data_IF_879222338745
#
_entry.id   IF_879222338745
#
_cell.length_a   1.000
_cell.length_b   1.000
_cell.length_c   1.000
_cell.angle_alpha   90.00
_cell.angle_beta   90.00
_cell.angle_gamma   90.00
#
_symmetry.space_group_name_H-M   'P 1'
#
loop_
_entity.id
_entity.type
_entity.pdbx_description
1 polymer ?
#
# COMPACT_ATOMS: atom_id res chain seq x y z
N UNK A 1 -25.19 33.46 -26.15
CA UNK A 1 -26.03 32.51 -26.50
C UNK A 1 -26.23 31.16 -25.69
N UNK A 2 -25.64 30.19 -25.62
CA UNK A 2 -25.67 29.28 -24.67
C UNK A 2 -25.47 29.54 -22.91
N UNK A 3 -25.06 30.51 -22.75
CA UNK A 3 -24.70 31.44 -21.20
C UNK A 3 -26.23 31.55 -21.21
N UNK A 4 -27.12 32.58 -22.19
CA UNK A 4 -28.69 33.57 -21.87
C UNK A 4 -29.53 32.34 -21.76
N UNK A 5 -29.63 31.04 -22.40
CA UNK A 5 -30.75 29.70 -22.09
C UNK A 5 -29.86 28.48 -22.52
N UNK A 6 -29.25 28.16 -21.63
CA UNK A 6 -28.83 26.89 -21.95
C UNK A 6 -29.44 25.58 -22.45
N UNK A 7 -30.71 25.57 -22.00
CA UNK A 7 -31.61 24.53 -22.03
C UNK A 7 -32.36 24.61 -24.07
N UNK A 8 -32.16 25.86 -24.16
CA UNK A 8 -32.83 25.83 -25.80
C UNK A 8 -31.30 26.10 -26.70
N UNK A 9 -30.35 26.34 -26.40
CA UNK A 9 -29.00 26.31 -27.20
C UNK A 9 -28.52 25.24 -27.27
N UNK A 10 -27.89 24.40 -26.26
CA UNK A 10 -27.36 23.59 -26.17
C UNK A 10 -27.07 21.78 -27.43
N UNK A 11 -28.80 21.65 -27.34
CA UNK A 11 -28.67 20.46 -27.85
C UNK A 11 -28.34 20.99 -29.53
N UNK A 12 -28.67 22.06 -30.02
CA UNK A 12 -28.76 22.99 -31.30
C UNK A 12 -26.95 23.00 -31.57
N UNK A 13 -26.18 23.18 -30.72
CA UNK A 13 -25.12 23.46 -30.64
C UNK A 13 -24.41 22.31 -30.61
N UNK A 14 -24.17 20.78 -30.19
CA UNK A 14 -24.05 19.60 -30.10
C UNK A 14 -24.51 18.96 -31.44
N UNK A 15 -25.53 19.43 -32.15
CA UNK A 15 -26.04 18.81 -33.45
C UNK A 15 -25.05 18.98 -34.74
N UNK A 16 -24.65 20.56 -33.93
CA UNK A 16 -23.63 20.59 -35.48
C UNK A 16 -22.04 20.08 -35.22
N UNK A 17 -21.77 19.24 -34.31
CA UNK A 17 -20.10 18.39 -33.93
C UNK A 17 -19.66 19.62 -33.52
N UNK A 18 -19.90 20.74 -32.89
CA UNK A 18 -18.59 21.69 -32.56
C UNK A 18 -17.64 21.16 -31.36
N UNK A 19 -17.75 20.26 -30.73
CA UNK A 19 -16.89 19.91 -29.73
C UNK A 19 -15.49 19.46 -30.15
N UNK A 20 -14.86 19.10 -30.98
CA UNK A 20 -13.46 18.43 -31.55
C UNK A 20 -13.22 20.22 -31.92
N UNK A 21 -13.45 20.85 -32.45
CA UNK A 21 -13.08 22.00 -32.74
C UNK A 21 -12.49 23.12 -31.60
N UNK A 22 -13.80 22.69 -30.38
CA UNK A 22 -13.25 23.48 -29.15
C UNK A 22 -12.54 23.03 -28.37
N UNK A 23 -12.24 21.63 -28.74
CA UNK A 23 -11.22 21.12 -27.77
C UNK A 23 -9.75 21.24 -28.51
N UNK A 24 -9.54 21.24 -29.93
CA UNK A 24 -8.35 21.76 -30.28
C UNK A 24 -8.20 23.09 -29.93
N UNK A 25 -9.22 24.06 -29.97
CA UNK A 25 -9.14 25.60 -29.56
C UNK A 25 -8.47 25.47 -27.85
N UNK A 26 -8.43 24.72 -27.43
CA UNK A 26 -8.19 24.63 -25.64
C UNK A 26 -6.62 24.49 -25.81
N UNK A 27 -6.10 23.59 -26.88
CA UNK A 27 -4.82 23.13 -26.88
C UNK A 27 -3.86 24.42 -27.82
N UNK A 28 -4.40 24.88 -28.95
CA UNK A 28 -3.98 25.21 -29.87
C UNK A 28 -4.00 26.58 -29.99
N UNK A 29 -5.31 27.44 -29.25
CA UNK A 29 -5.84 28.67 -29.47
C UNK A 29 -5.11 29.39 -28.42
N UNK A 30 -5.37 31.14 -29.05
CA UNK A 30 -4.81 31.82 -27.99
C UNK A 30 -5.53 31.96 -26.91
N UNK A 31 -4.43 32.73 -26.06
CA UNK A 31 -5.57 32.86 -24.57
C UNK A 31 -7.13 32.78 -24.48
N UNK A 32 -7.35 33.85 -25.36
CA UNK A 32 -8.84 34.26 -25.29
C UNK A 32 -9.53 33.22 -26.36
N UNK A 33 -9.01 32.74 -27.13
CA UNK A 33 -9.73 31.59 -27.64
C UNK A 33 -9.96 30.48 -26.53
N UNK A 34 -8.88 30.34 -25.77
CA UNK A 34 -9.19 28.95 -25.22
C UNK A 34 -9.49 28.93 -23.38
N UNK A 35 -9.61 30.36 -23.06
CA UNK A 35 -10.44 30.79 -21.98
C UNK A 35 -12.33 30.63 -22.33
N UNK A 36 -12.61 31.19 -23.63
CA UNK A 36 -13.85 30.85 -24.09
C UNK A 36 -14.37 29.55 -24.51
N UNK A 37 -13.68 28.68 -25.59
CA UNK A 37 -13.50 27.66 -25.24
C UNK A 37 -14.03 26.64 -24.04
N UNK A 38 -13.11 26.76 -23.34
CA UNK A 38 -13.68 26.25 -22.19
C UNK A 38 -14.92 26.36 -21.59
N UNK A 39 -14.73 27.70 -21.54
CA UNK A 39 -16.30 27.93 -21.10
C UNK A 39 -17.53 27.43 -21.97
N UNK A 40 -17.44 27.30 -23.30
CA UNK A 40 -18.15 27.08 -23.86
C UNK A 40 -18.82 25.53 -23.64
N UNK A 41 -17.56 24.51 -24.32
CA UNK A 41 -17.18 23.28 -23.46
C UNK A 41 -18.05 23.50 -21.75
N UNK A 42 -17.99 23.84 -20.97
CA UNK A 42 -18.64 23.61 -19.85
C UNK A 42 -20.19 24.03 -20.06
N UNK A 43 -20.35 24.74 -20.60
CA UNK A 43 -21.76 25.01 -20.99
C UNK A 43 -22.20 24.42 -21.46
N UNK A 44 -21.66 23.10 -22.55
CA UNK A 44 -22.10 21.93 -23.26
C UNK A 44 -22.28 20.65 -22.33
N UNK A 45 -21.74 20.71 -21.55
CA UNK A 45 -21.83 18.89 -20.40
C UNK A 45 -23.05 18.81 -20.01
N UNK A 46 -23.50 17.97 -20.05
CA UNK A 46 -25.06 17.56 -19.39
C UNK A 46 -25.56 17.75 -18.10
N UNK A 47 -24.17 17.64 -17.11
CA UNK A 47 -23.80 18.48 -15.76
C UNK A 47 -23.77 19.71 -15.58
N UNK A 48 -24.50 20.43 -15.55
CA UNK A 48 -24.98 22.08 -15.16
C UNK A 48 -24.03 22.28 -14.11
N UNK A 49 -23.30 21.42 -13.27
CA UNK A 49 -22.21 21.50 -12.21
C UNK A 49 -20.93 21.77 -12.51
N UNK A 50 -20.36 22.88 -12.39
CA UNK A 50 -18.51 23.06 -12.21
C UNK A 50 -18.67 21.81 -11.58
N UNK A 51 -17.53 21.12 -12.01
CA UNK A 51 -16.45 19.90 -11.09
C UNK A 51 -16.08 21.11 -9.89
N UNK A 52 -16.61 21.02 -8.32
CA UNK A 52 -16.19 21.42 -7.60
C UNK A 52 -14.82 21.73 -7.47
N UNK A 53 -14.49 23.25 -7.73
CA UNK A 53 -13.20 23.37 -8.15
C UNK A 53 -12.63 23.04 -6.50
N UNK A 54 -12.11 21.42 -6.39
CA UNK A 54 -11.47 21.00 -4.90
C UNK A 54 -10.58 22.23 -4.94
N UNK A 55 -10.29 22.99 -3.81
CA UNK A 55 -8.94 23.96 -3.74
C UNK A 55 -8.05 22.92 -3.35
N UNK A 56 -6.89 23.46 -4.37
CA UNK A 56 -5.53 22.44 -3.89
C UNK A 56 -5.34 21.98 -2.89
N UNK A 57 -5.42 22.89 -1.66
CA UNK A 57 -5.37 22.77 -0.37
C UNK A 57 -6.22 21.52 0.11
N UNK A 58 -7.35 21.45 -0.37
CA UNK A 58 -8.28 20.36 0.15
C UNK A 58 -7.91 19.01 -0.51
N UNK A 59 -7.19 19.25 -1.69
CA UNK A 59 -6.93 17.97 -2.38
C UNK A 59 -5.47 17.46 -1.56
N UNK A 60 -4.52 18.20 -1.14
CA UNK A 60 -3.72 18.36 -0.45
C UNK A 60 -3.90 17.56 1.12
N UNK A 61 -4.60 18.42 1.71
CA UNK A 61 -4.84 17.39 2.49
C UNK A 61 -5.58 16.23 2.79
N UNK A 62 -6.49 15.95 1.94
CA UNK A 62 -6.93 14.43 1.61
C UNK A 62 -5.97 13.98 1.37
N UNK A 63 -4.50 13.89 0.42
CA UNK A 63 -3.77 13.06 0.37
C UNK A 63 -2.72 12.72 1.35
N UNK A 64 -2.58 13.84 2.54
CA UNK A 64 -1.97 13.63 3.43
C UNK A 64 -2.25 13.00 4.72
N UNK A 65 -3.52 13.64 4.81
CA UNK A 65 -4.25 12.53 5.75
C UNK A 65 -4.17 10.80 5.35
N UNK A 66 -4.32 10.18 3.62
CA UNK A 66 -4.49 9.23 3.18
C UNK A 66 -2.76 8.63 4.12
N UNK A 67 -1.83 9.60 3.48
CA UNK A 67 -0.53 9.12 3.96
C UNK A 67 -0.34 8.56 5.39
N UNK A 68 -0.75 9.17 6.50
CA UNK A 68 -0.87 9.91 7.88
C UNK A 68 -1.31 8.18 8.18
N UNK A 69 -2.68 8.23 7.72
CA UNK A 69 -2.86 6.89 8.24
C UNK A 69 -2.43 5.47 7.87
N UNK A 70 -1.72 5.48 6.52
CA UNK A 70 -1.02 4.37 5.80
C UNK A 70 0.40 4.02 6.59
N UNK A 71 1.13 4.92 8.18
CA UNK A 71 1.99 5.26 8.21
C UNK A 71 1.73 4.98 9.81
N UNK A 72 0.81 4.44 10.74
CA UNK A 72 -0.26 4.14 11.34
C UNK A 72 -0.03 2.60 11.71
N UNK A 73 0.69 2.09 10.96
CA UNK A 73 1.11 0.30 11.65
C UNK A 73 1.17 -0.28 12.69
N UNK A 74 0.61 0.33 13.71
CA UNK A 74 0.80 -0.16 15.39
C UNK A 74 0.32 -2.03 14.74
N UNK A 75 -0.31 -2.30 14.09
CA UNK A 75 -1.24 -3.68 13.62
C UNK A 75 0.71 -4.72 13.16
N UNK A 76 1.45 -4.26 12.58
CA UNK A 76 2.71 -4.81 12.10
C UNK A 76 3.84 -5.37 13.73
N UNK A 77 3.64 -4.49 14.54
CA UNK A 77 4.13 -4.75 16.28
C UNK A 77 3.37 -6.37 16.77
N UNK A 78 2.12 -5.87 16.48
CA UNK A 78 1.19 -7.10 17.34
C UNK A 78 1.44 -8.39 16.97
N UNK A 79 1.55 -8.52 14.96
CA UNK A 79 2.00 -9.65 14.45
C UNK A 79 3.16 -10.04 14.40
N UNK A 80 4.42 -9.35 14.92
CA UNK A 80 5.59 -9.74 15.10
C UNK A 80 5.59 -10.22 16.44
N UNK A 81 4.96 -8.99 17.28
CA UNK A 81 5.12 -10.01 18.89
C UNK A 81 4.76 -11.39 18.93
N UNK A 82 3.39 -11.23 18.20
CA UNK A 82 3.16 -13.28 18.59
C UNK A 82 4.12 -14.08 17.62
N UNK A 83 4.62 -13.40 16.97
CA UNK A 83 5.63 -14.78 15.99
C UNK A 83 6.90 -14.76 16.85
N UNK A 84 7.55 -13.16 17.95
CA UNK A 84 8.37 -13.68 18.26
C UNK A 84 8.51 -14.26 19.66
N UNK A 85 7.43 -14.70 20.31
CA UNK A 85 6.36 -15.04 21.46
C UNK A 85 6.60 -16.51 21.16
N UNK A 86 6.26 -17.05 19.75
CA UNK A 86 5.95 -18.17 19.54
C UNK A 86 7.23 -18.89 19.72
N UNK A 87 8.33 -18.11 18.94
CA UNK A 87 9.80 -18.75 18.40
C UNK A 87 10.51 -19.16 20.08
N UNK A 88 10.52 -18.07 20.83
CA UNK A 88 10.90 -17.98 22.12
C UNK A 88 10.64 -19.39 22.97
N UNK A 89 9.38 -19.62 22.97
CA UNK A 89 8.71 -20.70 23.55
C UNK A 89 8.86 -21.80 23.32
N UNK A 90 9.00 -22.08 22.07
CA UNK A 90 9.48 -23.65 21.24
C UNK A 90 10.41 -23.66 21.57
N UNK A 91 11.74 -22.57 21.33
CA UNK A 91 12.92 -22.70 21.51
C UNK A 91 13.51 -23.20 22.83
N UNK A 92 13.01 -22.74 23.95
CA UNK A 92 12.77 -23.39 25.59
C UNK A 92 12.44 -24.74 26.01
N UNK A 93 11.07 -24.67 25.31
CA UNK A 93 10.86 -25.99 24.99
C UNK A 93 11.70 -27.11 24.71
N UNK A 94 12.44 -26.92 23.50
CA UNK A 94 13.47 -27.77 22.87
C UNK A 94 14.52 -27.64 23.50
N UNK A 95 15.21 -26.91 24.09
CA UNK A 95 16.47 -27.13 25.28
C UNK A 95 16.02 -27.53 26.22
N UNK A 96 15.00 -27.47 26.80
CA UNK A 96 14.65 -28.25 27.96
C UNK A 96 14.47 -29.30 27.68
N UNK A 97 13.78 -30.02 26.78
CA UNK A 97 13.77 -31.81 25.90
C UNK A 97 15.54 -32.35 25.98
N UNK A 98 15.81 -31.29 24.78
CA UNK A 98 17.36 -31.69 25.09
C UNK A 98 18.60 -32.19 26.04
N UNK A 99 18.42 -31.43 27.20
CA UNK A 99 18.92 -31.37 28.09
C UNK A 99 18.03 -32.46 29.12
N UNK A 100 17.13 -32.69 29.14
CA UNK A 100 16.43 -33.86 30.03
C UNK A 100 17.05 -35.37 29.25
N UNK A 101 16.88 -35.27 27.85
CA UNK A 101 17.69 -36.49 26.81
C UNK A 101 18.98 -36.35 27.07
N UNK A 102 19.85 -35.42 27.47
CA UNK A 102 21.36 -35.70 27.42
C UNK A 102 21.57 -36.24 28.79
N UNK A 103 20.57 -35.84 29.90
CA UNK A 103 20.25 -36.06 31.46
C UNK A 103 20.21 -37.49 31.25
N UNK A 104 19.59 -38.00 30.88
CA UNK A 104 18.86 -39.19 31.22
C UNK A 104 20.08 -40.42 30.39
N UNK A 105 21.29 -39.45 29.34
CA UNK A 105 22.75 -40.75 29.46
C UNK A 105 23.55 -40.68 30.54
N UNK A 106 22.87 -41.23 31.55
CA UNK A 106 24.81 -41.30 32.47
C UNK A 106 25.60 -42.29 31.83
N UNK A 107 26.49 -42.39 31.44
CA UNK A 107 27.04 -43.37 31.37
C UNK A 107 27.48 -44.28 32.64
N UNK A 108 26.46 -45.55 32.46
CA UNK A 108 26.61 -46.28 34.18
C UNK A 108 27.56 -47.33 33.39
N UNK A 109 28.25 -47.41 34.08
CA UNK A 109 29.51 -48.79 34.31
C UNK A 109 29.99 -49.54 33.50
N UNK A 110 31.49 -49.43 33.09
CA UNK A 110 32.50 -50.04 32.01
C UNK A 110 33.48 -50.34 33.36
N UNK A 111 32.99 -50.76 34.40
CA UNK A 111 33.82 -51.41 35.78
C UNK A 111 33.68 -53.21 35.06
N UNK A 112 34.04 -53.78 34.54
CA UNK A 112 34.80 -55.16 34.48
C UNK A 112 36.46 -55.28 34.46
N UNK A 113 36.59 -55.44 35.83
CA UNK A 113 37.66 -55.80 36.24
C UNK A 113 38.51 -56.92 35.47
N UNK A 114 39.59 -56.78 35.07
CA UNK A 114 40.51 -58.63 34.89
C UNK A 114 41.19 -58.36 33.92
N UNK A 115 42.54 -57.82 33.53
CA UNK A 115 43.71 -58.98 32.60
C UNK A 115 44.62 -58.27 32.88
N UNK A 116 45.56 -58.35 33.62
CA UNK A 116 46.98 -57.99 33.02
C UNK A 116 46.97 -58.66 31.88
N UNK A 117 48.10 -58.08 31.24
CA UNK A 117 49.28 -58.95 30.08
C UNK A 117 50.47 -57.75 30.14
N UNK A 118 51.56 -58.05 30.43
CA UNK A 118 52.62 -57.26 30.52
C UNK A 118 53.02 -57.85 28.94
N UNK A 119 53.38 -57.33 27.89
CA UNK A 119 54.97 -57.54 26.86
C UNK A 119 55.31 -56.46 26.24
N UNK A 120 56.65 -55.90 26.73
CA UNK A 120 57.55 -55.62 26.56
C UNK A 120 58.28 -55.46 25.08
N UNK A 121 59.23 -54.51 25.54
CA UNK A 121 60.35 -53.71 24.32
C UNK A 121 60.73 -54.56 22.97
N UNK A 122 60.74 -54.29 22.19
CA UNK A 122 61.56 -54.16 21.61
C UNK A 122 61.17 -53.09 19.78
#
# INVERSE_FOLDING_TARGET
MCQSDRCKYRELILREGVVPGLLELTVKGTTKSKEKSQTLLRLLRDTPYERSQLQPDTLENIVSNLISQIDGKEQTGKARGLLAEVIQVSMNQSLRRLHQRATVCTPVDLSIAGGASTISST
#
